data_IF_015462848143
#
_entry.id   IF_015462848143
#
_cell.length_a   1.000
_cell.length_b   1.000
_cell.length_c   1.000
_cell.angle_alpha   90.00
_cell.angle_beta   90.00
_cell.angle_gamma   90.00
#
_symmetry.space_group_name_H-M   'P 1'
#
loop_
_entity.id
_entity.type
_entity.pdbx_description
1 polymer ?
#
# COMPACT_ATOMS: atom_id res chain seq x y z
N UNK A 1 19.27 -10.41 -13.20
CA UNK A 1 19.76 -10.72 -11.88
C UNK A 1 20.85 -9.56 -11.59
N UNK A 2 21.38 -9.12 -12.65
CA UNK A 2 22.09 -7.89 -12.19
C UNK A 2 21.21 -6.40 -11.56
N UNK A 3 19.94 -6.17 -12.10
CA UNK A 3 19.64 -5.23 -11.22
C UNK A 3 18.03 -5.45 -10.13
N UNK A 4 18.62 -6.59 -9.76
CA UNK A 4 18.18 -6.88 -8.29
C UNK A 4 19.21 -6.51 -7.54
N UNK A 5 20.03 -7.06 -7.38
CA UNK A 5 21.53 -6.37 -6.72
C UNK A 5 22.16 -5.20 -6.71
N UNK A 6 21.41 -4.26 -7.65
CA UNK A 6 21.39 -2.88 -7.76
C UNK A 6 20.57 -2.02 -6.85
N UNK A 7 19.43 -2.82 -7.48
CA UNK A 7 18.14 -2.06 -5.99
C UNK A 7 18.54 -2.37 -4.28
N UNK A 8 18.93 -3.24 -4.11
CA UNK A 8 19.30 -3.93 -2.83
C UNK A 8 20.40 -3.30 -2.14
N UNK A 9 21.45 -2.81 -2.91
CA UNK A 9 22.53 -2.27 -2.86
C UNK A 9 22.22 -0.51 -2.42
N UNK A 10 21.34 0.28 -3.67
CA UNK A 10 20.76 1.13 -3.28
C UNK A 10 19.89 1.60 -1.90
N UNK A 11 18.84 0.57 -2.03
CA UNK A 11 18.22 0.62 -0.21
C UNK A 11 19.54 0.46 0.61
N UNK A 12 20.28 -0.51 0.63
CA UNK A 12 21.44 -0.87 1.98
C UNK A 12 21.90 0.62 2.20
N UNK A 13 22.78 1.14 0.86
CA UNK A 13 23.33 2.07 0.99
C UNK A 13 22.34 3.46 1.69
N UNK A 14 21.17 3.72 1.51
CA UNK A 14 20.25 4.23 2.10
C UNK A 14 20.05 4.58 3.36
N UNK A 15 19.96 3.14 3.78
CA UNK A 15 19.35 2.61 5.24
C UNK A 15 20.86 3.19 5.94
N UNK A 16 22.57 2.78 5.57
CA UNK A 16 23.70 3.08 6.03
C UNK A 16 23.43 4.71 6.10
N UNK A 17 23.34 5.49 4.95
CA UNK A 17 23.23 6.87 5.77
C UNK A 17 22.05 7.38 6.89
N UNK A 18 21.00 6.73 6.70
CA UNK A 18 20.31 7.04 7.79
C UNK A 18 20.57 6.87 9.39
N UNK A 19 21.15 5.58 9.07
CA UNK A 19 22.34 5.08 10.69
C UNK A 19 22.61 5.90 11.11
N UNK A 20 23.46 6.98 10.32
CA UNK A 20 24.29 8.20 10.72
C UNK A 20 23.72 9.21 11.58
N UNK A 21 22.25 9.15 11.69
CA UNK A 21 21.28 10.68 11.57
C UNK A 21 20.45 9.87 12.75
N UNK A 22 20.47 10.36 13.97
CA UNK A 22 19.58 10.25 14.95
C UNK A 22 17.69 10.57 15.28
N UNK A 23 17.25 9.84 14.69
CA UNK A 23 16.09 10.00 14.71
C UNK A 23 15.47 8.95 13.14
N UNK A 24 16.54 8.71 12.62
CA UNK A 24 16.05 8.10 11.70
C UNK A 24 15.72 6.15 11.70
N UNK A 25 14.75 5.86 11.02
CA UNK A 25 14.29 4.97 11.39
C UNK A 25 14.01 3.53 10.31
N UNK A 26 14.08 2.49 9.97
CA UNK A 26 13.33 1.55 9.01
C UNK A 26 12.15 1.01 9.55
N UNK A 27 11.28 0.67 9.22
CA UNK A 27 10.35 -0.59 9.33
C UNK A 27 9.86 -1.16 8.59
N UNK A 28 9.00 -2.33 8.74
CA UNK A 28 7.69 -3.08 8.34
C UNK A 28 6.60 -2.83 8.46
N UNK A 29 5.55 -2.91 7.73
CA UNK A 29 3.95 -2.92 7.62
C UNK A 29 2.93 -4.00 7.29
N UNK A 30 2.58 -4.73 7.52
CA UNK A 30 1.42 -5.22 7.20
C UNK A 30 0.14 -5.12 7.48
N UNK A 31 -0.68 -5.14 6.04
CA UNK A 31 -1.99 -4.41 6.10
C UNK A 31 -3.00 -5.25 5.79
N UNK A 32 -4.23 -5.21 6.20
CA UNK A 32 -5.50 -5.67 6.09
C UNK A 32 -6.44 -5.31 5.61
N UNK A 33 -6.91 -4.93 4.21
CA UNK A 33 -8.29 -3.93 3.78
C UNK A 33 -9.33 -5.03 3.83
N UNK A 34 -10.04 -4.51 4.48
CA UNK A 34 -11.51 -5.38 4.69
C UNK A 34 -12.75 -4.90 3.79
N UNK A 35 -12.52 -3.78 2.99
CA UNK A 35 -13.14 -2.59 2.54
C UNK A 35 -12.84 -2.16 1.39
N UNK A 36 -11.78 -3.12 0.52
CA UNK A 36 -11.19 -2.67 -1.21
C UNK A 36 -12.69 -2.93 -1.71
N UNK A 37 -12.74 -1.42 -2.11
CA UNK A 37 -13.88 -1.68 -3.42
C UNK A 37 -13.29 -0.66 -4.91
N UNK A 38 -13.34 -1.85 -5.60
CA UNK A 38 -12.64 -1.10 -6.99
C UNK A 38 -14.04 -0.86 -7.64
N UNK A 39 -13.97 0.39 -8.74
CA UNK A 39 -14.92 0.62 -8.94
C UNK A 39 -14.54 0.85 -10.69
N UNK A 40 -15.01 0.49 -11.46
CA UNK A 40 -14.93 0.26 -12.97
C UNK A 40 -15.93 1.03 -13.53
N UNK A 41 -15.99 2.15 -14.51
CA UNK A 41 -16.60 2.49 -15.30
C UNK A 41 -16.81 2.33 -16.49
N UNK A 42 -17.55 1.51 -17.59
CA UNK A 42 -17.86 1.61 -18.98
C UNK A 42 -18.37 3.08 -19.74
N UNK A 43 -17.35 3.21 -20.94
CA UNK A 43 -18.26 3.88 -21.69
C UNK A 43 -19.39 4.23 -22.32
N UNK A 44 -20.46 3.14 -21.50
CA UNK A 44 -21.89 2.97 -21.91
C UNK A 44 -22.56 3.70 -20.67
N UNK A 45 -22.02 4.05 -19.61
CA UNK A 45 -22.14 4.55 -18.15
C UNK A 45 -22.24 3.24 -17.08
N UNK A 46 -22.20 2.13 -17.69
CA UNK A 46 -22.30 0.82 -16.72
C UNK A 46 -21.18 1.12 -15.83
N UNK A 47 -21.66 0.85 -14.16
CA UNK A 47 -20.22 0.75 -12.96
C UNK A 47 -20.43 -0.78 -12.28
N UNK A 48 -19.46 -1.46 -12.88
CA UNK A 48 -19.04 -2.73 -12.55
C UNK A 48 -18.32 -2.38 -10.90
N UNK A 49 -18.28 -3.15 -9.88
CA UNK A 49 -18.03 -2.60 -8.21
C UNK A 49 -17.78 -3.84 -7.97
N UNK A 50 -16.52 -4.13 -7.81
CA UNK A 50 -15.85 -5.15 -6.91
C UNK A 50 -15.72 -5.20 -5.60
N UNK A 51 -15.72 -5.51 -4.47
CA UNK A 51 -15.21 -5.82 -3.41
C UNK A 51 -15.15 -6.69 -2.97
N UNK A 52 -13.56 -6.94 -2.20
CA UNK A 52 -12.70 -8.03 -1.38
C UNK A 52 -11.98 -7.58 -0.94
N UNK A 53 -11.74 -8.52 0.35
CA UNK A 53 -10.41 -8.08 1.28
C UNK A 53 -9.24 -8.63 0.76
N UNK A 54 -7.78 -7.79 1.10
CA UNK A 54 -6.86 -7.63 0.39
C UNK A 54 -5.75 -7.47 1.38
N UNK A 55 -4.79 -8.39 1.90
CA UNK A 55 -3.44 -8.51 2.58
C UNK A 55 -2.49 -7.61 1.69
N UNK A 56 -1.52 -6.65 2.37
CA UNK A 56 -0.71 -6.27 1.87
C UNK A 56 0.83 -6.07 2.84
N UNK A 57 2.05 -6.12 2.23
CA UNK A 57 3.12 -6.03 3.35
C UNK A 57 3.82 -5.10 2.84
N UNK A 58 4.58 -4.21 3.38
CA UNK A 58 5.51 -3.08 3.12
C UNK A 58 6.86 -2.76 3.73
N UNK A 59 7.49 -2.33 3.55
CA UNK A 59 8.82 -2.08 3.92
C UNK A 59 8.32 0.15 4.18
N UNK A 60 9.26 0.33 5.27
CA UNK A 60 9.17 1.98 5.45
C UNK A 60 10.44 2.19 5.56
N UNK A 61 10.55 3.46 5.05
CA UNK A 61 12.62 4.57 5.91
C UNK A 61 11.75 5.70 5.75
N UNK A 62 12.40 6.32 7.19
CA UNK A 62 11.94 7.89 7.04
C UNK A 62 12.69 8.50 8.44
N UNK A 63 12.56 9.40 9.19
CA UNK A 63 13.25 10.21 10.19
C UNK A 63 12.11 10.62 10.79
N UNK A 64 11.92 10.53 12.51
CA UNK A 64 11.01 10.79 13.27
C UNK A 64 11.76 12.05 14.44
N UNK A 65 10.99 13.29 13.79
CA UNK A 65 11.54 14.52 14.55
C UNK A 65 10.63 14.35 16.10
N UNK A 66 10.16 13.55 16.97
CA UNK A 66 9.95 13.12 18.47
C UNK A 66 8.09 13.29 18.20
N UNK A 67 7.69 14.02 18.10
CA UNK A 67 6.18 14.40 17.62
C UNK A 67 5.66 14.55 16.30
N UNK A 68 6.65 14.09 15.39
CA UNK A 68 5.94 13.93 13.82
C UNK A 68 7.55 13.56 12.97
N UNK A 69 7.38 12.71 12.39
CA UNK A 69 7.84 11.49 11.27
C UNK A 69 7.35 12.07 9.95
N UNK A 70 8.24 11.87 8.99
CA UNK A 70 8.10 12.00 7.86
C UNK A 70 8.30 10.01 7.27
N UNK A 71 8.04 9.67 6.14
CA UNK A 71 8.67 8.62 5.70
C UNK A 71 8.18 8.51 4.35
N UNK A 72 9.35 7.32 3.36
CA UNK A 72 8.78 7.20 2.09
C UNK A 72 8.76 5.21 2.89
N UNK A 73 7.42 4.70 1.83
CA UNK A 73 7.11 3.01 1.70
C UNK A 73 6.95 2.64 0.54
N UNK A 74 7.18 1.73 0.45
CA UNK A 74 6.95 0.71 -0.88
C UNK A 74 5.95 -0.63 -0.12
N UNK A 75 4.54 -0.41 -0.37
CA UNK A 75 3.58 -1.42 -0.21
C UNK A 75 3.34 -2.60 -1.61
N UNK A 76 3.44 -3.78 -1.06
CA UNK A 76 2.45 -4.64 -2.08
C UNK A 76 1.44 -5.68 -1.36
N UNK A 77 0.65 -5.14 -2.13
CA UNK A 77 -0.42 -5.94 -2.01
C UNK A 77 -0.93 -7.04 -2.91
N UNK A 78 -1.04 -7.90 -1.96
CA UNK A 78 -1.06 -9.73 -2.66
C UNK A 78 -2.16 -9.71 -3.80
N UNK A 79 -2.07 -10.54 -4.37
CA UNK A 79 -2.67 -11.39 -5.19
C UNK A 79 -4.42 -11.77 -4.75
N UNK A 80 -4.74 -11.12 -5.58
CA UNK A 80 -6.64 -11.46 -4.91
C UNK A 80 -7.29 -12.21 -6.41
N UNK A 81 -7.89 -13.45 -6.06
CA UNK A 81 -8.48 -14.15 -6.93
C UNK A 81 -9.82 -13.82 -6.50
N UNK A 82 -10.70 -13.56 -8.40
CA UNK A 82 -12.13 -14.02 -8.17
C UNK A 82 -12.20 -14.89 -9.09
N UNK A 83 -13.32 -16.02 -9.06
CA UNK A 83 -14.09 -16.97 -10.04
C UNK A 83 -15.24 -16.35 -10.37
N UNK A 84 -15.76 -16.13 -11.40
CA UNK A 84 -17.10 -15.44 -11.10
C UNK A 84 -17.36 -17.11 -11.97
N UNK A 85 -19.39 -16.92 -11.45
CA UNK A 85 -19.64 -17.81 -11.59
C UNK A 85 -19.28 -19.14 -12.24
N UNK A 86 -19.95 -20.70 -11.81
CA UNK A 86 -19.71 -22.13 -11.65
C UNK A 86 -19.68 -22.51 -13.73
N UNK A 87 -19.81 -21.70 -14.40
CA UNK A 87 -20.40 -21.47 -15.34
C UNK A 87 -19.67 -21.58 -16.58
N UNK A 88 -18.45 -20.08 -16.20
CA UNK A 88 -17.84 -19.21 -17.11
C UNK A 88 -16.71 -19.13 -16.37
N UNK A 89 -15.75 -20.59 -16.16
CA UNK A 89 -14.50 -20.69 -16.04
C UNK A 89 -13.45 -18.87 -15.79
N UNK A 90 -13.92 -18.17 -15.97
CA UNK A 90 -13.29 -16.35 -16.12
C UNK A 90 -12.72 -16.18 -14.70
N UNK A 91 -11.07 -16.39 -14.74
CA UNK A 91 -10.49 -15.87 -13.30
C UNK A 91 -9.84 -14.68 -14.09
N UNK A 92 -9.99 -14.05 -12.82
CA UNK A 92 -9.83 -12.44 -12.82
C UNK A 92 -9.10 -12.41 -11.64
N UNK A 93 -7.36 -12.08 -11.66
CA UNK A 93 -6.59 -11.43 -10.60
C UNK A 93 -5.93 -10.67 -11.02
N UNK A 94 -5.77 -9.77 -9.93
CA UNK A 94 -5.21 -8.31 -9.32
C UNK A 94 -4.56 -8.17 -8.01
N UNK A 95 -3.61 -7.20 -8.30
CA UNK A 95 -2.54 -7.48 -7.33
C UNK A 95 -1.83 -5.26 -7.82
N UNK A 96 -1.21 -4.78 -6.48
CA UNK A 96 -1.06 -3.54 -6.73
C UNK A 96 0.07 -3.48 -5.66
N UNK A 97 0.76 -2.86 -6.26
CA UNK A 97 2.34 -1.89 -6.08
C UNK A 97 1.99 -0.19 -5.36
N UNK A 98 2.21 -0.40 -4.42
CA UNK A 98 1.88 1.07 -4.18
C UNK A 98 3.61 1.76 -3.15
N UNK A 99 3.46 2.91 -3.75
CA UNK A 99 5.03 4.19 -3.59
C UNK A 99 4.44 5.31 -3.35
N UNK A 100 4.37 5.28 -1.65
CA UNK A 100 4.05 6.36 -0.75
C UNK A 100 5.20 7.08 0.05
N UNK A 101 4.99 8.13 0.07
CA UNK A 101 5.31 9.11 1.33
C UNK A 101 4.38 9.35 1.75
N UNK A 102 4.88 9.75 2.85
CA UNK A 102 3.38 10.56 4.33
C UNK A 102 4.44 11.09 5.08
N UNK A 103 3.83 11.47 6.43
CA UNK A 103 3.93 11.94 7.29
C UNK A 103 2.55 12.25 8.79
N UNK A 104 3.03 11.36 9.44
CA UNK A 104 2.71 11.49 10.79
C UNK A 104 2.88 12.31 12.06
N UNK A 105 1.50 13.02 12.42
CA UNK A 105 1.63 13.70 13.95
C UNK A 105 1.78 12.44 15.17
N UNK A 106 2.49 12.40 15.84
CA UNK A 106 2.84 11.54 17.02
C UNK A 106 2.60 11.94 18.01
N UNK A 107 2.23 12.47 18.67
CA UNK A 107 1.95 12.89 20.57
C UNK A 107 2.31 11.82 21.38
N UNK A 108 3.12 11.92 22.33
CA UNK A 108 3.01 11.20 23.56
C UNK A 108 1.79 11.49 24.14
N UNK A 109 1.03 10.27 24.69
CA UNK A 109 -0.27 9.96 25.06
C UNK A 109 0.11 9.51 26.28
N UNK A 110 0.92 8.63 26.32
CA UNK A 110 1.89 7.76 27.64
C UNK A 110 3.45 7.64 27.56
N UNK A 111 4.46 7.33 29.00
CA UNK A 111 5.49 7.58 28.78
C UNK A 111 6.00 6.75 27.57
N UNK A 112 5.08 5.74 26.78
CA UNK A 112 5.59 4.45 25.68
C UNK A 112 4.89 4.22 25.17
N UNK A 113 3.74 5.22 25.07
CA UNK A 113 2.63 5.62 23.80
C UNK A 113 2.35 6.19 23.38
N UNK A 114 2.28 6.41 22.50
CA UNK A 114 1.93 7.59 21.25
C UNK A 114 1.07 7.30 20.59
N UNK A 115 -0.42 8.42 20.36
CA UNK A 115 -1.30 8.45 19.03
C UNK A 115 -0.88 8.46 17.60
N UNK A 116 -0.88 7.93 16.85
CA UNK A 116 -0.66 8.11 15.08
C UNK A 116 -1.74 8.88 14.68
N UNK A 117 -1.46 10.21 14.10
CA UNK A 117 -2.61 10.34 13.23
C UNK A 117 -1.32 11.00 11.59
N UNK A 118 -1.78 10.36 10.96
CA UNK A 118 -0.51 10.60 9.57
C UNK A 118 -1.84 10.57 8.24
N UNK A 119 -1.47 11.08 7.00
CA UNK A 119 -1.86 11.33 5.71
C UNK A 119 -0.90 10.53 4.95
N UNK A 120 -0.82 10.24 4.12
CA UNK A 120 0.13 9.58 2.73
C UNK A 120 -0.72 9.92 1.33
N UNK A 121 0.94 10.21 0.06
CA UNK A 121 0.33 10.29 -0.93
C UNK A 121 1.02 9.51 -1.53
N UNK A 122 1.31 9.34 -2.90
CA UNK A 122 1.93 8.66 -3.92
C UNK A 122 1.71 7.57 -5.49
N UNK A 123 2.12 7.19 -5.83
CA UNK A 123 1.61 6.09 -6.97
C UNK A 123 1.46 5.08 -6.79
N UNK A 124 -0.08 4.39 -7.15
CA UNK A 124 0.35 2.76 -7.58
C UNK A 124 -0.27 2.36 -8.86
N UNK A 125 0.52 0.99 -8.99
CA UNK A 125 0.46 0.43 -9.89
C UNK A 125 -0.57 -1.03 -9.60
N UNK A 126 -1.69 -0.73 -10.51
CA UNK A 126 -2.15 -1.74 -10.50
C UNK A 126 -2.04 -3.02 -11.70
N UNK A 127 -1.91 -3.93 -11.83
CA UNK A 127 -1.66 -5.11 -12.40
C UNK A 127 -2.82 -6.16 -12.63
N UNK A 128 -3.59 -6.39 -12.97
CA UNK A 128 -4.84 -6.83 -13.79
C UNK A 128 -4.57 -8.11 -14.69
N UNK A 129 -4.59 -9.56 -14.70
CA UNK A 129 -5.04 -10.39 -15.30
C UNK A 129 -6.24 -11.49 -15.79
N UNK A 130 -6.91 -11.09 -16.78
CA UNK A 130 -8.09 -11.79 -16.63
C UNK A 130 -7.73 -13.15 -18.00
N UNK A 131 -8.49 -14.06 -18.28
CA UNK A 131 -8.63 -15.21 -19.15
C UNK A 131 -9.50 -16.46 -18.82
N UNK A 132 -10.01 -16.92 -19.99
CA UNK A 132 -10.40 -18.24 -19.63
C UNK A 132 -9.84 -19.28 -20.38
N UNK A 133 -10.43 -20.42 -20.02
CA UNK A 133 -10.03 -21.60 -19.76
C UNK A 133 -9.24 -22.22 -21.15
N UNK A 134 -9.98 -21.45 -22.52
CA UNK A 134 -9.56 -21.33 -23.59
C UNK A 134 -8.51 -20.48 -24.45
N UNK A 135 -8.51 -19.20 -23.97
CA UNK A 135 -8.01 -17.93 -24.08
C UNK A 135 -6.85 -17.52 -23.07
N UNK A 136 -5.08 -17.67 -23.32
CA UNK A 136 -4.48 -17.19 -22.79
C UNK A 136 -4.82 -15.53 -22.01
N UNK A 137 -4.27 -15.80 -20.57
CA UNK A 137 -4.24 -14.30 -19.88
C UNK A 137 -3.65 -12.85 -20.19
N UNK A 138 -4.53 -11.96 -21.33
CA UNK A 138 -4.15 -10.79 -21.34
C UNK A 138 -3.98 -10.31 -19.64
N UNK A 139 -2.45 -9.79 -19.70
CA UNK A 139 -2.22 -9.00 -18.75
C UNK A 139 -2.45 -6.85 -19.28
N UNK A 140 -3.23 -6.29 -18.07
CA UNK A 140 -3.13 -5.24 -18.05
C UNK A 140 -2.58 -4.47 -16.93
N UNK A 141 -1.73 -3.58 -17.03
CA UNK A 141 -1.05 -2.63 -16.16
C UNK A 141 -1.64 -0.63 -16.20
N UNK A 142 -2.48 -0.66 -15.10
CA UNK A 142 -2.51 0.77 -15.26
C UNK A 142 -1.82 1.44 -14.37
N UNK A 143 -1.70 2.74 -13.42
CA UNK A 143 -0.67 4.05 -12.71
C UNK A 143 -2.09 4.67 -12.27
N UNK A 144 -1.90 4.84 -10.72
CA UNK A 144 -2.70 5.69 -10.22
C UNK A 144 -2.81 6.56 -9.53
N UNK A 145 -3.28 7.79 -8.87
CA UNK A 145 -2.43 8.31 -7.70
C UNK A 145 -3.34 8.04 -6.54
N UNK A 146 -2.78 7.85 -5.30
CA UNK A 146 -2.80 7.31 -3.93
C UNK A 146 -2.84 8.55 -3.07
N UNK A 147 -4.17 8.90 -2.26
CA UNK A 147 -4.40 9.78 -1.35
C UNK A 147 -5.19 8.76 0.02
N UNK A 148 -4.65 8.67 1.03
CA UNK A 148 -4.75 8.09 2.32
C UNK A 148 -4.69 9.27 3.79
N UNK A 149 -5.54 8.24 4.74
CA UNK A 149 -4.95 8.62 6.05
C UNK A 149 -5.04 7.25 7.18
N UNK A 150 -4.24 7.86 7.79
CA UNK A 150 -4.30 7.17 8.82
C UNK A 150 -4.74 7.41 10.46
N UNK A 151 -4.86 6.12 11.56
CA UNK A 151 -4.81 6.67 12.72
C UNK A 151 -4.78 5.22 13.41
N UNK A 152 -3.94 5.29 14.55
CA UNK A 152 -3.03 4.36 15.36
C UNK A 152 -2.66 4.59 16.48
N UNK A 153 -1.91 3.89 17.72
CA UNK A 153 -1.52 4.01 18.05
C UNK A 153 0.27 3.08 18.14
N UNK A 154 1.37 3.81 18.82
CA UNK A 154 2.15 3.43 18.68
C UNK A 154 2.54 3.02 19.96
N UNK A 155 3.29 1.33 20.22
CA UNK A 155 4.02 1.39 21.64
C UNK A 155 5.04 1.26 21.37
N UNK A 156 6.28 2.01 22.35
CA UNK A 156 7.77 2.04 22.34
C UNK A 156 8.02 0.47 23.29
N UNK A 157 8.73 -0.36 22.87
CA UNK A 157 9.24 -1.60 23.34
C UNK A 157 10.59 -0.83 24.23
N UNK A 158 11.26 -0.70 23.57
CA UNK A 158 12.30 0.50 24.01
C UNK A 158 12.83 1.34 23.14
N UNK A 159 14.07 2.14 23.50
CA UNK A 159 14.22 3.23 22.95
C UNK A 159 14.14 3.02 21.43
N UNK A 160 14.39 1.70 20.74
CA UNK A 160 15.23 1.63 19.34
C UNK A 160 13.94 0.51 18.57
N UNK A 161 12.85 0.32 19.70
CA UNK A 161 11.80 -0.71 18.89
C UNK A 161 10.62 0.11 19.24
N UNK A 162 9.68 -0.19 18.41
CA UNK A 162 8.43 0.08 18.94
C UNK A 162 7.77 -0.26 17.11
N UNK A 163 6.22 -0.74 18.12
CA UNK A 163 5.12 -1.64 17.16
C UNK A 163 4.00 -0.62 17.29
N UNK A 164 3.24 -0.38 15.86
CA UNK A 164 2.22 0.31 15.75
C UNK A 164 1.06 -0.37 14.88
N UNK A 165 -0.26 0.08 15.66
CA UNK A 165 -1.47 -0.68 15.09
C UNK A 165 -2.23 0.46 14.88
N UNK A 166 -3.25 0.07 13.64
CA UNK A 166 -4.57 1.58 13.59
C UNK A 166 -5.23 0.87 12.30
N UNK A 167 -5.85 2.09 12.47
CA UNK A 167 -6.87 1.72 10.89
C UNK A 167 -6.47 2.83 9.75
N UNK A 168 -6.23 2.26 8.32
CA UNK A 168 -5.72 3.33 7.53
C UNK A 168 -7.26 3.00 6.19
N UNK A 169 -7.32 3.88 6.11
CA UNK A 169 -8.34 4.48 4.49
C UNK A 169 -7.15 5.35 3.23
N UNK A 170 -7.81 4.97 2.15
CA UNK A 170 -7.00 5.35 0.70
C UNK A 170 -7.71 5.36 -0.04
N UNK A 171 -7.82 6.25 -1.27
CA UNK A 171 -8.20 6.16 -2.55
C UNK A 171 -7.22 6.51 -3.22
N UNK A 172 -7.35 5.32 -4.08
CA UNK A 172 -6.54 5.62 -5.44
C UNK A 172 -7.45 5.76 -7.28
N UNK A 173 -7.06 6.76 -7.82
CA UNK A 173 -7.94 7.38 -8.79
C UNK A 173 -6.53 6.85 -9.76
N UNK A 174 -7.27 6.10 -10.77
CA UNK A 174 -6.34 5.00 -11.60
C UNK A 174 -6.77 6.04 -13.33
N UNK A 175 -6.18 6.35 -13.93
CA UNK A 175 -6.14 6.89 -15.21
C UNK A 175 -7.08 6.17 -16.32
N UNK A 176 -7.35 6.55 -17.45
CA UNK A 176 -8.12 5.51 -18.20
C UNK A 176 -6.65 4.18 -18.51
N UNK A 177 -7.83 3.15 -18.70
CA UNK A 177 -7.11 2.16 -19.15
C UNK A 177 -7.60 1.63 -20.56
N UNK A 178 -6.51 2.31 -21.18
CA UNK A 178 -6.40 2.28 -22.72
C UNK A 178 -6.75 1.13 -23.61
N UNK A 179 -6.44 -0.01 -22.87
CA UNK A 179 -6.58 -1.15 -23.98
C UNK A 179 -7.76 -2.27 -23.88
N UNK A 180 -9.09 -1.76 -22.47
CA UNK A 180 -10.22 -2.01 -22.48
C UNK A 180 -11.45 -0.97 -22.46
N UNK A 181 -11.20 0.34 -23.36
CA UNK A 181 -12.31 1.37 -23.44
C UNK A 181 -12.97 1.49 -22.28
N UNK A 182 -11.73 1.68 -20.84
CA UNK A 182 -12.43 1.53 -19.92
C UNK A 182 -11.97 3.18 -19.62
N UNK A 183 -12.99 4.25 -19.05
CA UNK A 183 -12.72 5.50 -18.85
C UNK A 183 -12.31 5.89 -17.90
N UNK A 184 -12.80 4.92 -16.76
CA UNK A 184 -12.33 5.99 -15.11
C UNK A 184 -12.29 4.55 -13.96
N UNK A 185 -10.97 4.01 -13.21
CA UNK A 185 -11.27 3.12 -11.90
C UNK A 185 -11.25 3.81 -11.10
N UNK A 186 -11.41 3.20 -10.23
CA UNK A 186 -11.40 3.80 -8.56
C UNK A 186 -11.23 2.92 -7.62
N UNK A 187 -10.11 2.68 -6.52
CA UNK A 187 -10.09 1.91 -5.53
C UNK A 187 -10.34 2.89 -4.45
N UNK A 188 -10.99 2.23 -3.62
CA UNK A 188 -11.29 2.85 -1.89
C UNK A 188 -11.05 1.69 -1.14
N UNK A 189 -10.47 1.78 -0.48
CA UNK A 189 -9.58 1.07 0.85
C UNK A 189 -9.86 1.35 2.00
N UNK A 190 -10.38 0.64 2.81
CA UNK A 190 -10.13 0.68 4.51
C UNK A 190 -9.90 -0.47 4.96
N UNK A 191 -9.08 -0.77 6.34
CA UNK A 191 -8.11 -2.13 6.44
C UNK A 191 -7.89 -1.33 7.73
N UNK A 192 -7.06 -2.52 8.78
CA UNK A 192 -6.11 -2.54 9.65
C UNK A 192 -4.54 -2.52 9.04
N UNK A 193 -4.07 -1.74 9.88
CA UNK A 193 -2.40 -2.31 9.31
C UNK A 193 -1.82 -2.17 10.89
N UNK A 194 -0.59 -3.03 10.78
CA UNK A 194 0.07 -3.83 12.02
C UNK A 194 1.68 -3.22 11.20
N UNK A 195 2.28 -2.50 12.42
CA UNK A 195 4.07 -2.41 11.84
C UNK A 195 4.92 -2.09 12.89
N UNK A 196 6.02 -2.99 12.76
CA UNK A 196 7.16 -2.79 13.55
C UNK A 196 8.45 -1.83 12.89
N UNK A 197 8.92 -0.70 13.88
CA UNK A 197 10.00 -0.10 13.50
C UNK A 197 11.02 -0.44 14.64
N UNK A 198 11.95 0.55 13.41
CA UNK A 198 13.61 0.60 14.13
C UNK A 198 14.29 1.72 14.13
N UNK A 199 14.65 2.32 15.60
CA UNK A 199 14.73 3.55 15.42
C UNK A 199 16.29 3.71 15.58
N UNK A 200 17.17 4.43 14.72
CA UNK A 200 18.77 4.45 15.26
C UNK A 200 19.47 5.68 16.19
#
# INVERSE_FOLDING_TARGET
MKNVVLKVALGLSLASAAALAQGAFVGVEGDYSFGSKLTVKGDDGSKIKFKKAQPGLGIKAGYDFEVARVYGAYIYDFKVKKTANDEDKSVSEWKTHKFIVGADYTPSVAKDLKLVLGGYTGFSKLKINGGDAENPMESASTNGWILGAKVGAEYSINENNAVEFGLKADRTDYGKISKFDMIDAKETNIGLYMGYTYKF
#
